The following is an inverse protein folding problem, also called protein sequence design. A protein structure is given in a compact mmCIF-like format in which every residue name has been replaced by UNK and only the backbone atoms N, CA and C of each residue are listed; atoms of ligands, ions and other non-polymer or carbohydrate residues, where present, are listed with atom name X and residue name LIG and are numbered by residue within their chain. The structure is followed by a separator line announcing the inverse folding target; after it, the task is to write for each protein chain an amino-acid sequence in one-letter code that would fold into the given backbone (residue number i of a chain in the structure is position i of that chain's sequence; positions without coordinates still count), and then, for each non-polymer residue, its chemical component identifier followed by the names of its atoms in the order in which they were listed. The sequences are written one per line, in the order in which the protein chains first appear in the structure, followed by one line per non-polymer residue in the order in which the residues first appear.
data_IF_047317226639
#
_entry.id   IF_047317226639
#
_cell.length_a   1.000
_cell.length_b   1.000
_cell.length_c   1.000
_cell.angle_alpha   90.00
_cell.angle_beta   90.00
_cell.angle_gamma   90.00
#
_symmetry.space_group_name_H-M   'P 1'
#
loop_
_entity.id
_entity.type
_entity.pdbx_description
1 polymer ?
#
# COMPACT_ATOMS: atom_id res chain seq x y z
N UNK A 1 -4.31 -9.91 4.60
CA UNK A 1 -3.00 -9.32 4.31
C UNK A 1 -2.29 -10.25 4.48
N UNK A 2 -0.35 -9.38 4.60
CA UNK A 2 0.77 -10.34 4.35
C UNK A 2 0.88 -10.94 3.25
N UNK A 3 0.86 -11.06 1.82
CA UNK A 3 0.97 -11.36 0.52
C UNK A 3 2.25 -11.15 0.61
N UNK A 4 3.35 -11.47 -0.57
CA UNK A 4 4.36 -11.28 -1.07
C UNK A 4 4.46 -9.97 -2.14
N UNK A 5 2.92 -9.97 -2.78
CA UNK A 5 1.96 -8.70 -3.41
C UNK A 5 1.10 -8.09 -2.97
N UNK A 6 1.25 -6.61 -3.06
CA UNK A 6 0.20 -5.80 -3.19
C UNK A 6 -0.97 -5.21 -3.69
N UNK A 7 -2.15 -5.80 -4.10
CA UNK A 7 -2.84 -4.84 -5.25
C UNK A 7 -3.08 -3.48 -4.48
N UNK A 8 -2.95 -3.01 -5.63
CA UNK A 8 -3.41 -1.07 -5.76
C UNK A 8 -3.99 -0.78 -6.69
N UNK A 9 -4.81 0.50 -6.88
CA UNK A 9 -5.56 1.02 -7.92
C UNK A 9 -6.82 -0.39 -8.15
N UNK A 10 -7.10 0.31 -9.36
CA UNK A 10 -8.46 -0.33 -9.81
C UNK A 10 -8.61 -1.35 -10.46
N UNK A 11 -9.28 -2.35 -10.48
CA UNK A 11 -9.56 -3.69 -11.13
C UNK A 11 -10.77 -3.61 -12.26
N UNK A 12 -10.20 -4.25 -12.88
CA UNK A 12 -11.58 -4.60 -14.65
C UNK A 12 -12.92 -4.59 -13.98
N UNK A 13 -12.68 -4.94 -12.48
CA UNK A 13 -14.42 -5.48 -12.10
C UNK A 13 -14.98 -3.82 -11.27
N UNK A 14 -14.11 -2.64 -11.55
CA UNK A 14 -14.23 -1.65 -10.96
C UNK A 14 -13.91 -1.47 -9.43
N UNK A 15 -13.42 -2.40 -8.67
CA UNK A 15 -13.69 -2.47 -7.37
C UNK A 15 -11.66 -1.66 -7.11
N UNK A 16 -11.77 -0.68 -6.19
CA UNK A 16 -10.68 -0.36 -5.93
C UNK A 16 -9.97 -0.99 -5.24
N UNK A 17 -8.34 -1.39 -4.42
CA UNK A 17 -7.23 -1.59 -3.73
C UNK A 17 -6.58 -0.84 -3.40
N UNK A 18 -6.63 -0.60 -2.13
CA UNK A 18 -5.14 0.52 -1.36
C UNK A 18 -4.47 -0.27 -1.02
N UNK A 19 -3.40 -0.38 -1.48
CA UNK A 19 -1.80 -1.05 -1.00
C UNK A 19 -1.32 -0.60 0.61
N UNK A 20 -0.72 -1.41 1.60
CA UNK A 20 -0.41 -0.83 2.59
C UNK A 20 0.61 -1.39 3.30
N UNK A 21 1.58 -0.60 3.27
CA UNK A 21 3.18 -0.51 3.37
C UNK A 21 3.50 -0.52 5.04
N UNK A 22 4.15 -1.27 5.58
CA UNK A 22 4.96 -0.80 6.72
C UNK A 22 6.80 -1.21 6.64
N UNK A 23 7.39 -0.12 7.01
CA UNK A 23 8.72 -0.55 7.75
C UNK A 23 9.09 -0.43 8.75
N UNK A 24 10.18 -1.14 9.19
CA UNK A 24 10.64 -0.78 10.93
C UNK A 24 11.57 -0.79 10.38
N UNK A 25 12.23 0.80 10.71
CA UNK A 25 13.00 1.32 10.71
C UNK A 25 14.07 1.59 12.08
N UNK A 26 13.40 1.30 13.00
CA UNK A 26 14.04 1.62 14.30
C UNK A 26 15.31 1.02 14.90
N UNK A 27 15.90 0.02 14.05
CA UNK A 27 17.40 -0.47 14.10
C UNK A 27 18.14 -0.13 13.11
N UNK A 28 17.76 0.60 12.02
CA UNK A 28 18.25 1.02 10.19
C UNK A 28 19.12 2.29 10.41
N UNK A 29 18.37 3.29 11.48
CA UNK A 29 18.62 4.64 11.43
C UNK A 29 19.05 5.14 13.36
N UNK A 30 20.26 5.49 13.13
CA UNK A 30 20.69 6.22 14.35
C UNK A 30 19.68 7.05 15.13
N UNK A 31 19.39 7.02 16.47
CA UNK A 31 18.79 8.43 16.71
C UNK A 31 19.60 9.50 17.06
N UNK A 32 18.78 10.69 15.99
CA UNK A 32 19.33 12.12 16.10
C UNK A 32 19.80 12.31 14.71
N UNK A 33 20.23 10.83 14.45
CA UNK A 33 19.81 11.16 12.60
C UNK A 33 19.09 12.01 11.74
N UNK A 34 19.49 12.73 10.83
CA UNK A 34 18.61 13.66 10.01
C UNK A 34 18.43 12.89 8.47
N UNK A 35 17.10 12.80 8.21
CA UNK A 35 16.67 11.85 6.68
C UNK A 35 16.83 13.41 5.70
N UNK A 36 17.52 12.63 4.71
CA UNK A 36 17.94 13.99 4.24
C UNK A 36 17.33 13.18 2.71
N UNK A 37 16.75 11.96 2.31
CA UNK A 37 16.18 11.60 0.70
C UNK A 37 15.42 10.14 1.88
N UNK A 38 14.13 9.74 0.97
CA UNK A 38 13.85 8.31 0.69
C UNK A 38 13.50 8.63 -0.67
N UNK A 39 13.54 7.45 -1.09
CA UNK A 39 13.50 6.82 -2.38
C UNK A 39 12.61 5.26 -2.30
N UNK A 40 11.30 5.16 -2.24
CA UNK A 40 10.27 3.97 -2.32
C UNK A 40 10.30 3.49 -3.47
N UNK A 41 11.09 2.08 -3.60
CA UNK A 41 10.87 1.85 -5.04
C UNK A 41 10.33 0.28 -4.88
N UNK A 42 9.54 0.40 -5.85
CA UNK A 42 8.35 -1.20 -6.06
C UNK A 42 8.90 -1.51 -7.67
N UNK A 43 8.38 -3.29 -7.72
CA UNK A 43 8.16 -3.68 -8.55
C UNK A 43 6.90 -4.66 -9.00
N UNK A 44 6.18 -3.81 -10.29
CA UNK A 44 5.19 -4.44 -10.79
C UNK A 44 5.12 -5.41 -11.33
N UNK A 45 4.20 -6.78 -10.89
CA UNK A 45 4.59 -7.67 -11.52
C UNK A 45 3.15 -8.43 -12.06
N UNK A 46 2.70 -7.70 -12.14
CA UNK A 46 1.03 -7.63 -12.98
C UNK A 46 0.19 -6.70 -13.58
N UNK A 47 -0.46 -6.88 -14.62
CA UNK A 47 -1.28 -5.13 -15.08
C UNK A 47 -2.59 -5.87 -16.07
N UNK A 48 -3.53 -5.56 -16.06
CA UNK A 48 -4.47 -5.35 -16.70
C UNK A 48 -4.44 -6.05 -18.13
N UNK A 49 -5.18 -7.16 -18.00
CA UNK A 49 -4.73 -7.75 -19.28
C UNK A 49 -5.51 -7.54 -21.02
N UNK A 50 -6.82 -6.73 -20.30
CA UNK A 50 -7.55 -6.01 -21.42
C UNK A 50 -6.95 -4.94 -22.24
N UNK A 51 -5.86 -4.57 -21.32
CA UNK A 51 -4.77 -3.32 -22.19
C UNK A 51 -4.25 -2.30 -21.13
N UNK A 52 -3.02 -1.97 -21.98
CA UNK A 52 -2.32 -0.45 -21.31
C UNK A 52 -2.87 0.68 -20.82
N UNK A 53 -2.91 0.60 -19.24
CA UNK A 53 -3.58 2.08 -18.76
C UNK A 53 -2.64 2.42 -17.75
N UNK A 54 -1.86 3.27 -18.52
CA UNK A 54 -1.00 4.49 -17.51
C UNK A 54 -1.34 4.68 -16.38
N UNK A 55 -1.49 4.90 -15.41
CA UNK A 55 -2.20 5.28 -13.97
C UNK A 55 -1.14 5.73 -13.08
N UNK A 56 -1.40 7.00 -12.59
CA UNK A 56 -0.76 7.89 -11.33
C UNK A 56 -1.27 7.00 -10.25
N UNK A 57 0.07 6.64 -9.06
CA UNK A 57 -0.17 6.21 -7.48
C UNK A 57 0.71 7.17 -7.29
N UNK A 58 -0.34 7.26 -6.01
CA UNK A 58 0.36 8.20 -5.33
C UNK A 58 0.57 7.20 -3.15
N UNK A 59 1.77 8.10 -3.08
CA UNK A 59 1.70 7.78 -1.45
C UNK A 59 1.02 8.40 -0.23
N UNK A 60 0.59 7.38 0.88
CA UNK A 60 0.00 8.68 1.22
C UNK A 60 0.40 7.68 3.06
N UNK A 61 0.80 8.99 3.84
CA UNK A 61 1.28 8.63 5.22
C UNK A 61 -0.32 7.84 5.69
N UNK A 62 -0.23 6.47 6.43
CA UNK A 62 -1.51 6.13 7.14
C UNK A 62 -1.18 6.97 8.72
N UNK A 63 -1.98 7.14 9.03
CA UNK A 63 -2.36 8.06 10.60
C UNK A 63 -2.68 7.16 11.64
N UNK A 64 -3.70 5.64 11.57
CA UNK A 64 -4.00 4.91 12.24
C UNK A 64 -3.10 3.61 12.20
N UNK A 65 -2.88 3.20 13.24
CA UNK A 65 -2.37 1.63 13.21
C UNK A 65 -3.53 0.64 12.73
N UNK A 66 -2.69 -0.26 11.97
CA UNK A 66 -3.85 -1.52 11.64
C UNK A 66 -2.62 -2.49 11.60
N UNK A 67 -3.22 -4.14 11.70
CA UNK A 67 -2.77 -5.00 11.55
C UNK A 67 -2.37 -5.84 10.22
N UNK A 68 -1.02 -6.20 10.14
CA UNK A 68 -0.32 -6.85 9.10
C UNK A 68 -0.75 -8.27 9.04
N UNK A 69 -1.14 -8.74 8.01
CA UNK A 69 -1.73 -10.53 8.11
C UNK A 69 -0.68 -11.15 7.62
N UNK A 70 -0.72 -12.57 7.24
CA UNK A 70 0.05 -13.72 7.15
C UNK A 70 -1.07 -14.40 5.99
N UNK A 71 -1.78 -13.74 5.30
CA UNK A 71 -2.85 -14.72 4.22
C UNK A 71 -2.07 -14.60 2.90
N UNK A 72 -2.28 -15.58 2.30
CA UNK A 72 -2.02 -15.18 0.71
C UNK A 72 -3.17 -16.18 0.25
N UNK A 73 -3.47 -15.96 -1.22
CA UNK A 73 -4.29 -16.49 -2.15
C UNK A 73 -4.39 -17.71 -2.16
N UNK A 74 -5.08 -18.82 -1.94
CA UNK A 74 -5.12 -20.22 -2.53
C UNK A 74 -5.05 -20.27 -3.71
N UNK A 75 -5.72 -19.44 -4.16
CA UNK A 75 -5.43 -19.75 -6.08
C UNK A 75 -3.94 -19.34 -6.36
N UNK A 76 -3.22 -20.37 -6.89
CA UNK A 76 -2.04 -19.92 -7.54
C UNK A 76 -1.99 -19.13 -9.03
N UNK A 77 -3.34 -18.87 -9.86
CA UNK A 77 -3.52 -18.60 -10.93
C UNK A 77 -4.22 -17.56 -10.63
N UNK A 78 -4.52 -16.95 -9.68
CA UNK A 78 -5.11 -15.09 -9.18
C UNK A 78 -4.42 -14.87 -7.64
N UNK A 79 -2.97 -15.14 -7.42
CA UNK A 79 -2.42 -14.27 -6.49
C UNK A 79 -3.20 -12.95 -5.82
N UNK A 80 -4.24 -12.46 -6.55
CA UNK A 80 -4.39 -11.20 -5.59
C UNK A 80 -5.73 -11.30 -5.49
N UNK A 81 -6.12 -12.52 -5.28
CA UNK A 81 -7.57 -12.58 -4.79
C UNK A 81 -7.82 -12.46 -3.09
N UNK A 82 -6.31 -12.67 -2.71
CA UNK A 82 -6.37 -12.62 -1.24
C UNK A 82 -6.99 -14.15 -0.59
N UNK A 83 -7.32 -13.80 0.52
CA UNK A 83 -8.11 -15.31 1.35
C UNK A 83 -8.88 -14.34 2.77
N UNK A 84 -9.59 -14.94 3.36
CA UNK A 84 -10.42 -14.99 4.69
C UNK A 84 -9.49 -14.22 5.53
N UNK A 85 -10.09 -12.88 6.19
CA UNK A 85 -8.77 -12.52 7.17
C UNK A 85 -9.23 -13.45 8.45
N UNK A 86 -7.77 -13.48 9.41
CA UNK A 86 -7.89 -13.54 10.49
C UNK A 86 -7.53 -12.33 11.58
N UNK A 87 -8.28 -12.81 13.15
CA UNK A 87 -8.45 -11.71 14.21
C UNK A 87 -6.58 -10.63 14.00
N UNK A 88 -7.40 -9.36 14.09
CA UNK A 88 -5.96 -8.70 13.93
C UNK A 88 -5.97 -8.00 12.71
N UNK A 89 -6.47 -8.68 11.29
CA UNK A 89 -6.07 -8.18 10.13
C UNK A 89 -6.60 -7.16 9.78
N UNK A 90 -5.56 -5.84 9.14
CA UNK A 90 -6.52 -5.16 7.89
C UNK A 90 -7.63 -5.64 6.86
N UNK A 91 -8.21 -5.19 6.70
CA UNK A 91 -9.55 -5.58 5.52
C UNK A 91 -9.99 -4.12 4.45
N UNK A 92 -10.82 -3.92 3.91
CA UNK A 92 -11.34 -2.89 3.44
C UNK A 92 -12.19 -2.41 4.65
N UNK A 93 -13.07 -2.42 5.58
CA UNK A 93 -13.43 -2.12 6.50
C UNK A 93 -12.89 -2.13 8.00
N UNK A 94 -11.84 -2.92 8.29
CA UNK A 94 -11.51 -3.25 9.32
C UNK A 94 -9.64 -2.88 9.52
N UNK A 95 -9.29 -2.34 10.46
CA UNK A 95 -7.70 -1.62 10.69
C UNK A 95 -7.43 -3.20 11.39
N UNK A 96 -8.08 -3.52 12.34
CA UNK A 96 -8.30 -5.21 12.36
C UNK A 96 -9.33 -6.08 13.08
N UNK A 97 -9.17 -6.84 12.05
CA UNK A 97 -10.39 -7.80 11.43
C UNK A 97 -11.04 -8.48 13.13
N UNK A 98 -12.44 -8.66 13.29
CA UNK A 98 -13.01 -9.29 14.29
C UNK A 98 -12.52 -8.49 15.30
N UNK A 99 -12.66 -6.95 15.15
CA UNK A 99 -12.61 -5.81 16.35
C UNK A 99 -13.05 -4.69 16.10
N UNK A 100 -13.76 -3.67 17.09
CA UNK A 100 -14.23 -2.25 16.91
C UNK A 100 -13.67 -1.60 16.08
N UNK A 101 -12.41 -2.13 15.83
CA UNK A 101 -11.49 -0.93 15.51
C UNK A 101 -11.56 -1.20 13.22
N UNK A 102 -12.83 -0.18 13.51
CA UNK A 102 -12.88 0.09 11.61
C UNK A 102 -11.91 1.19 11.25
N UNK A 103 -11.95 1.14 10.04
CA UNK A 103 -11.42 2.86 8.90
C UNK A 103 -12.79 3.18 9.14
N UNK A 104 -12.65 4.56 8.72
CA UNK A 104 -13.53 5.85 8.95
C UNK A 104 -15.20 5.41 7.89
N UNK A 105 -14.45 5.43 6.96
CA UNK A 105 -15.09 4.57 5.48
C UNK A 105 -14.34 3.37 5.48
N UNK A 106 -14.95 2.59 4.31
CA UNK A 106 -14.31 1.22 3.52
C UNK A 106 -13.66 1.64 2.34
N UNK A 107 -12.18 1.70 2.94
CA UNK A 107 -10.99 1.88 2.20
C UNK A 107 -10.13 2.75 2.62
N UNK A 108 -11.03 3.43 3.92
CA UNK A 108 -9.93 4.11 5.04
C UNK A 108 -10.14 5.90 4.52
N UNK A 109 -9.84 7.11 5.09
CA UNK A 109 -10.47 8.53 4.91
C UNK A 109 -9.09 9.06 4.77
N UNK A 110 -9.05 10.22 3.60
CA UNK A 110 -7.73 10.81 3.63
C UNK A 110 -7.19 11.58 4.61
N UNK A 111 -8.44 12.11 5.51
CA UNK A 111 -7.99 13.15 6.50
C UNK A 111 -8.05 12.47 7.95
N UNK A 112 -8.66 11.48 7.97
CA UNK A 112 -8.73 10.88 10.00
C UNK A 112 -8.06 9.48 9.27
N UNK A 113 -8.06 8.70 8.72
CA UNK A 113 -6.84 7.35 7.92
C UNK A 113 -5.45 7.86 7.94
N UNK A 114 -5.59 8.64 6.55
CA UNK A 114 -4.05 8.94 6.16
C UNK A 114 -4.36 10.00 5.78
N UNK A 115 -3.07 10.65 5.76
CA UNK A 115 -3.20 11.97 5.27
C UNK A 115 -3.46 12.51 3.51
N UNK A 116 -4.19 13.27 3.37
CA UNK A 116 -4.73 13.52 2.03
C UNK A 116 -3.37 14.05 0.92
N UNK A 117 -2.58 14.85 1.63
CA UNK A 117 -1.32 14.91 1.00
C UNK A 117 -0.25 13.74 0.33
N UNK A 118 0.26 13.63 -0.84
CA UNK A 118 0.61 12.86 -1.20
C UNK A 118 2.25 12.91 -1.03
N UNK A 119 2.33 11.66 -0.32
CA UNK A 119 4.27 12.00 -0.10
C UNK A 119 5.03 11.71 -1.42
N UNK A 120 4.26 11.40 -2.49
CA UNK A 120 5.36 10.78 -3.83
C UNK A 120 4.58 9.88 -4.62
N UNK A 121 4.53 10.48 -5.98
CA UNK A 121 3.80 9.57 -6.86
C UNK A 121 4.48 9.36 -8.50
N UNK A 122 4.33 8.46 -8.64
CA UNK A 122 4.62 7.49 -9.88
C UNK A 122 4.26 7.55 -10.84
N UNK A 123 4.01 7.26 -12.49
CA UNK A 123 3.14 6.97 -13.21
C UNK A 123 3.88 5.49 -13.39
N UNK A 124 2.68 4.65 -13.50
CA UNK A 124 2.98 3.47 -13.80
C UNK A 124 2.49 3.09 -14.75
N UNK A 125 3.06 2.16 -15.60
CA UNK A 125 3.22 2.07 -17.20
C UNK A 125 2.51 0.79 -17.63
N UNK A 126 3.75 0.04 -17.67
CA UNK A 126 3.69 -1.10 -17.71
C UNK A 126 4.50 -2.25 -16.88
N UNK A 127 4.39 -3.50 -16.79
CA UNK A 127 5.41 -4.47 -15.90
C UNK A 127 6.71 -4.51 -16.38
N UNK A 128 6.70 -4.49 -17.98
CA UNK A 128 8.02 -4.57 -18.47
C UNK A 128 9.22 -2.98 -18.10
N UNK A 129 8.68 -2.07 -17.47
CA UNK A 129 9.17 -0.79 -17.31
C UNK A 129 9.52 -0.78 -15.70
N UNK A 130 9.24 -1.91 -14.76
CA UNK A 130 9.67 -1.72 -13.81
C UNK A 130 11.39 -2.00 -13.55
N UNK A 131 11.76 -1.57 -12.44
CA UNK A 131 10.97 -0.90 -11.30
C UNK A 131 10.75 0.32 -11.20
N UNK A 132 9.84 0.79 -10.31
CA UNK A 132 9.43 2.51 -10.53
C UNK A 132 10.08 3.18 -8.97
N UNK A 133 9.92 4.24 -9.06
CA UNK A 133 10.76 5.17 -7.99
C UNK A 133 9.99 5.89 -7.42
N UNK A 134 8.90 6.07 -6.59
CA UNK A 134 8.74 6.66 -6.24
C UNK A 134 9.35 7.60 -5.35
N UNK A 135 10.04 8.82 -6.01
CA UNK A 135 11.07 9.77 -5.71
C UNK A 135 11.10 10.91 -4.30
N UNK A 136 12.20 11.03 -3.50
CA UNK A 136 11.79 11.82 -2.59
C UNK A 136 11.47 13.12 -2.82
N UNK A 137 10.36 13.09 -1.56
CA UNK A 137 9.86 14.66 -1.50
C UNK A 137 10.35 15.08 -0.37
N UNK A 138 10.20 16.44 -0.19
CA UNK A 138 9.98 16.47 1.44
C UNK A 138 8.62 15.86 2.34
N UNK A 139 7.48 15.58 1.76
CA UNK A 139 6.72 14.79 2.43
C UNK A 139 6.77 13.55 2.64
N UNK A 140 7.24 12.84 1.97
CA UNK A 140 7.86 11.55 2.12
C UNK A 140 9.31 11.45 2.73
N UNK A 141 9.88 12.63 3.12
CA UNK A 141 11.10 12.51 3.95
C UNK A 141 10.40 12.40 5.39
N UNK A 142 9.48 13.43 5.73
CA UNK A 142 8.50 13.39 6.89
C UNK A 142 7.68 12.31 7.68
N UNK A 143 7.57 11.10 5.91
CA UNK A 143 6.85 10.45 6.49
C UNK A 143 7.81 9.00 7.30
N UNK A 144 8.99 9.10 7.30
CA UNK A 144 10.64 8.60 8.68
C UNK A 144 10.94 9.03 9.55
#
# INVERSE_FOLDING_TARGET
GGALIVNAGTTQNFTLNHGLFRFDLTSQIPRGSLITRVDFVVVVTGEPKDGFSPSSFGLHRVLKPWGEGDKASPDPLHPGLGAPATAGEATWNHRFAFTTNTWTIPGGAATNDYVSEVSSEATVYRTGDSPYTFVSTAALVADV
#
